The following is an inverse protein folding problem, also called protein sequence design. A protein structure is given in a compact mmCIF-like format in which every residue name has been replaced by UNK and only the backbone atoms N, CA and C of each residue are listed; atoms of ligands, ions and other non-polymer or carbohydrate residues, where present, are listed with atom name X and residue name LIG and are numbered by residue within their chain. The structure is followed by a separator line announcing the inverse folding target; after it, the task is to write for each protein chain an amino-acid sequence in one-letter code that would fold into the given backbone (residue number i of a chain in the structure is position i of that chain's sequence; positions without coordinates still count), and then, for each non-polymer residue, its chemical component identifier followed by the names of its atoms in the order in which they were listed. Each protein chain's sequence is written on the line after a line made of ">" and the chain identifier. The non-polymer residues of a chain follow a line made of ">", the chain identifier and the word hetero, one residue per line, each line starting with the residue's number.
data_IF_244913776314
#
_entry.id   IF_244913776314
#
_cell.length_a   1.000
_cell.length_b   1.000
_cell.length_c   1.000
_cell.angle_alpha   90.00
_cell.angle_beta   90.00
_cell.angle_gamma   90.00
#
_symmetry.space_group_name_H-M   'P 1'
#
loop_
_entity.id
_entity.type
_entity.pdbx_description
1 polymer ?
#
# COMPACT_ATOMS: atom_id res chain seq x y z
N UNK A 1 -29.09 9.07 -23.89
CA UNK A 1 -29.36 9.77 -23.09
C UNK A 1 -28.87 10.87 -23.11
N UNK A 2 -29.33 12.00 -22.98
CA UNK A 2 -28.50 13.27 -22.96
C UNK A 2 -27.92 13.23 -21.19
N UNK A 3 -26.98 14.35 -20.78
CA UNK A 3 -27.10 14.57 -19.44
C UNK A 3 -28.01 15.24 -18.80
N UNK A 4 -28.60 16.46 -19.79
CA UNK A 4 -29.97 17.15 -19.20
C UNK A 4 -31.18 16.32 -18.93
N UNK A 5 -30.62 15.22 -19.59
CA UNK A 5 -32.29 14.38 -18.92
C UNK A 5 -31.99 13.60 -18.26
N UNK A 6 -30.86 13.76 -16.73
CA UNK A 6 -30.65 13.08 -16.05
C UNK A 6 -31.35 13.55 -15.09
N UNK A 7 -31.40 12.84 -13.86
CA UNK A 7 -32.25 13.11 -12.46
C UNK A 7 -30.31 13.39 -11.64
N UNK A 8 -30.80 14.08 -10.50
CA UNK A 8 -29.71 14.65 -9.64
C UNK A 8 -28.67 13.40 -9.09
N UNK A 9 -29.34 12.28 -9.15
CA UNK A 9 -29.29 11.03 -8.20
C UNK A 9 -28.36 10.41 -9.21
N UNK A 10 -28.86 10.38 -10.53
CA UNK A 10 -28.07 9.48 -11.74
C UNK A 10 -26.54 10.81 -12.26
N UNK A 11 -26.78 12.00 -12.13
CA UNK A 11 -25.28 13.17 -11.99
C UNK A 11 -24.43 13.05 -10.57
N UNK A 12 -24.93 12.52 -9.50
CA UNK A 12 -24.07 12.22 -8.43
C UNK A 12 -23.40 11.13 -8.60
N UNK A 13 -23.97 10.36 -9.06
CA UNK A 13 -23.25 8.76 -8.85
C UNK A 13 -22.60 8.45 -10.44
N UNK A 14 -22.69 9.50 -11.18
CA UNK A 14 -22.20 9.85 -12.40
C UNK A 14 -20.71 10.24 -12.28
N UNK A 15 -20.31 11.53 -11.08
CA UNK A 15 -19.23 12.30 -10.75
C UNK A 15 -18.80 11.01 -9.78
N UNK A 16 -19.75 10.74 -9.01
CA UNK A 16 -18.66 9.98 -7.88
C UNK A 16 -17.89 8.84 -8.57
N UNK A 17 -18.47 8.15 -9.48
CA UNK A 17 -18.14 6.92 -9.92
C UNK A 17 -16.42 7.32 -11.01
N UNK A 18 -16.65 8.64 -11.44
CA UNK A 18 -15.72 9.60 -12.13
C UNK A 18 -14.22 9.59 -11.23
N UNK A 19 -15.18 10.33 -9.79
CA UNK A 19 -13.88 10.66 -9.02
C UNK A 19 -13.59 9.13 -8.34
N UNK A 20 -13.88 8.02 -7.96
CA UNK A 20 -13.48 6.73 -7.93
C UNK A 20 -12.42 5.65 -8.92
N UNK A 21 -12.69 6.61 -10.26
CA UNK A 21 -12.33 5.89 -11.65
C UNK A 21 -10.42 6.95 -11.32
N UNK A 22 -10.48 8.18 -10.96
CA UNK A 22 -9.51 8.99 -11.01
C UNK A 22 -8.64 8.84 -10.26
N UNK A 23 -9.10 8.16 -9.00
CA UNK A 23 -8.30 7.94 -7.57
C UNK A 23 -7.45 6.55 -7.98
N UNK A 24 -8.14 5.20 -8.31
CA UNK A 24 -7.84 4.47 -8.54
C UNK A 24 -6.75 4.29 -9.86
N UNK A 25 -6.89 5.14 -10.58
CA UNK A 25 -5.74 5.29 -11.65
C UNK A 25 -4.28 6.48 -10.87
N UNK A 26 -5.14 7.06 -10.35
CA UNK A 26 -4.18 7.58 -9.33
C UNK A 26 -2.97 7.01 -8.04
N UNK A 27 -3.68 6.06 -7.81
CA UNK A 27 -3.25 5.15 -6.48
C UNK A 27 -2.91 4.12 -7.08
N UNK A 28 -2.20 3.96 -8.12
CA UNK A 28 -1.54 2.60 -8.56
C UNK A 28 -0.37 2.38 -7.54
N UNK A 29 -0.18 1.37 -7.29
CA UNK A 29 1.34 0.68 -6.65
C UNK A 29 2.18 0.75 -7.97
N UNK A 30 3.18 1.98 -7.41
CA UNK A 30 4.37 2.39 -7.92
C UNK A 30 5.21 1.09 -8.42
N UNK A 31 5.10 0.07 -7.57
CA UNK A 31 6.34 -1.17 -8.09
C UNK A 31 5.33 -2.44 -8.83
N UNK A 32 4.02 -2.07 -9.49
CA UNK A 32 3.25 -2.89 -10.06
C UNK A 32 3.62 -4.13 -11.22
N UNK A 33 4.84 -3.52 -11.64
CA UNK A 33 5.76 -4.59 -13.17
C UNK A 33 6.75 -4.91 -12.63
N UNK A 34 7.40 -4.35 -11.22
CA UNK A 34 8.81 -4.77 -10.95
C UNK A 34 8.98 -6.20 -10.12
N UNK A 35 10.42 -6.97 -10.65
CA UNK A 35 10.11 -8.26 -10.13
C UNK A 35 10.89 -8.03 -8.73
N UNK A 36 10.68 -8.30 -7.73
CA UNK A 36 11.83 -8.84 -6.63
C UNK A 36 12.77 -9.55 -7.38
N UNK A 37 14.16 -8.42 -6.27
CA UNK A 37 15.36 -9.24 -6.40
C UNK A 37 15.44 -10.04 -5.52
N UNK A 38 16.02 -11.48 -6.07
CA UNK A 38 15.98 -13.11 -5.81
C UNK A 38 16.51 -13.02 -4.66
N UNK A 39 17.70 -12.10 -3.94
CA UNK A 39 18.43 -11.49 -2.21
C UNK A 39 17.35 -11.18 -1.51
N UNK A 40 16.15 -10.03 -2.13
CA UNK A 40 15.56 -9.71 -1.33
C UNK A 40 14.37 -10.59 -0.98
N UNK A 41 13.98 -11.58 -1.91
CA UNK A 41 12.53 -12.70 -1.59
C UNK A 41 13.45 -13.61 -1.10
N UNK A 42 14.66 -14.51 -0.92
CA UNK A 42 15.04 -14.91 0.13
C UNK A 42 14.96 -14.68 1.24
N UNK A 43 15.61 -13.21 1.30
CA UNK A 43 15.71 -13.02 2.82
C UNK A 43 14.16 -12.64 3.59
N UNK A 44 12.97 -12.26 2.77
CA UNK A 44 11.61 -12.08 3.49
C UNK A 44 11.38 -13.30 3.70
N UNK A 45 11.64 -14.87 2.49
CA UNK A 45 10.89 -15.97 3.27
C UNK A 45 11.96 -16.54 4.13
N UNK A 46 12.62 -16.12 4.84
CA UNK A 46 13.22 -16.55 5.52
C UNK A 46 13.02 -15.39 6.75
N UNK A 47 12.89 -14.84 6.81
CA UNK A 47 12.47 -13.70 7.83
C UNK A 47 10.84 -14.28 8.42
N UNK A 48 9.98 -14.73 7.06
CA UNK A 48 9.07 -15.45 7.76
C UNK A 48 8.97 -16.48 8.51
N UNK A 49 9.78 -17.50 7.86
CA UNK A 49 10.09 -19.13 8.73
C UNK A 49 10.16 -18.94 10.32
N UNK A 50 10.88 -17.59 10.68
CA UNK A 50 11.66 -17.26 11.79
C UNK A 50 10.39 -16.98 12.73
N UNK A 51 9.69 -16.43 12.16
CA UNK A 51 8.97 -15.57 12.95
C UNK A 51 7.43 -17.09 13.21
N UNK A 52 6.95 -17.89 11.76
CA UNK A 52 6.77 -18.81 12.22
C UNK A 52 7.24 -19.41 13.40
N UNK A 53 8.02 -20.04 13.73
CA UNK A 53 9.02 -20.71 14.25
C UNK A 53 8.79 -20.13 15.97
N UNK A 54 8.56 -18.48 15.66
CA UNK A 54 8.40 -17.93 17.23
C UNK A 54 8.97 -17.34 17.93
N UNK A 55 10.44 -17.26 16.35
CA UNK A 55 10.89 -15.67 16.85
C UNK A 55 10.57 -14.37 16.54
N UNK A 56 10.64 -13.66 17.30
CA UNK A 56 9.95 -12.31 17.42
C UNK A 56 10.97 -11.53 17.14
N UNK A 57 10.40 -9.92 16.54
CA UNK A 57 11.50 -8.84 16.26
C UNK A 57 12.06 -8.27 17.59
N UNK A 58 12.73 -7.69 17.51
CA UNK A 58 12.95 -6.27 18.26
C UNK A 58 12.38 -5.25 18.94
N UNK A 59 12.50 -4.37 19.73
CA UNK A 59 11.67 -3.36 19.73
C UNK A 59 11.63 -2.12 18.60
N UNK A 60 11.34 -1.19 18.35
CA UNK A 60 11.23 -0.14 17.23
C UNK A 60 12.38 0.90 17.89
N UNK A 61 12.36 1.06 19.51
CA UNK A 61 13.09 1.88 19.98
C UNK A 61 14.56 1.11 20.06
N UNK A 62 14.90 -0.11 19.91
CA UNK A 62 16.41 -0.79 19.96
C UNK A 62 17.05 -0.82 18.38
N UNK A 63 15.77 -0.87 17.43
CA UNK A 63 16.08 -0.80 15.95
C UNK A 63 16.72 0.66 15.64
N UNK A 64 15.62 2.05 16.28
CA UNK A 64 16.34 2.92 16.04
C UNK A 64 17.41 3.51 16.68
N UNK A 65 17.91 3.35 17.64
CA UNK A 65 18.78 3.30 18.59
C UNK A 65 20.16 2.80 17.54
N UNK A 66 19.87 1.42 17.22
CA UNK A 66 20.90 1.17 16.37
C UNK A 66 21.36 2.09 15.29
N UNK A 67 20.08 2.31 14.15
CA UNK A 67 20.56 2.83 12.83
C UNK A 67 20.43 4.88 13.29
N UNK A 68 20.74 4.87 14.60
CA UNK A 68 20.78 6.83 14.78
C UNK A 68 19.76 7.27 14.52
N UNK A 69 18.24 7.06 14.40
CA UNK A 69 17.54 7.54 14.45
C UNK A 69 16.36 7.72 15.62
N UNK A 70 16.39 9.18 15.78
CA UNK A 70 15.46 10.23 15.95
C UNK A 70 13.75 9.62 15.78
N UNK A 71 12.94 8.71 16.85
CA UNK A 71 11.75 8.43 16.96
C UNK A 71 11.09 9.84 16.53
N UNK A 72 10.33 10.08 15.50
CA UNK A 72 9.38 10.71 15.09
C UNK A 72 8.39 10.06 15.64
N UNK A 73 7.44 10.59 16.74
CA UNK A 73 6.12 10.00 17.24
C UNK A 73 5.10 9.60 16.36
#
# INVERSE_FOLDING_TARGET
>A
MMVKDMTVGELQDLVRHTIEQALDEFFVDPDRDLEIREEIKQRSLESRRRRETGERGIPAEEVAKKLGLHRVC
#
